data_IF_450233599210
#
_entry.id   IF_450233599210
#
_cell.length_a   1.000
_cell.length_b   1.000
_cell.length_c   1.000
_cell.angle_alpha   90.00
_cell.angle_beta   90.00
_cell.angle_gamma   90.00
#
_symmetry.space_group_name_H-M   'P 1'
#
loop_
_entity.id
_entity.type
_entity.pdbx_description
1 polymer ?
#
# COMPACT_ATOMS: atom_id res chain seq x y z
N UNK A 1 -51.11 -58.17 -30.50
CA UNK A 1 -49.70 -57.71 -29.78
C UNK A 1 -49.52 -56.85 -29.92
N UNK A 2 -48.96 -55.73 -29.22
CA UNK A 2 -48.66 -54.44 -29.26
C UNK A 2 -47.07 -54.17 -29.18
N UNK A 3 -46.93 -53.54 -30.53
CA UNK A 3 -45.40 -52.85 -30.18
C UNK A 3 -45.52 -51.73 -31.06
N UNK A 4 -45.56 -50.55 -29.66
CA UNK A 4 -44.71 -49.49 -29.31
C UNK A 4 -44.32 -48.81 -30.59
N UNK A 5 -44.43 -47.56 -31.35
CA UNK A 5 -43.40 -46.57 -31.62
C UNK A 5 -43.18 -45.67 -30.62
N UNK A 6 -41.12 -46.25 -30.61
CA UNK A 6 -40.90 -45.25 -29.83
C UNK A 6 -40.20 -43.70 -30.10
N UNK A 7 -40.08 -42.74 -30.10
CA UNK A 7 -39.92 -41.40 -30.12
C UNK A 7 -38.17 -41.19 -30.06
N UNK A 8 -37.76 -40.83 -31.01
CA UNK A 8 -36.00 -40.38 -30.94
C UNK A 8 -36.14 -38.87 -30.38
N UNK A 9 -35.56 -39.08 -28.73
CA UNK A 9 -35.28 -37.60 -27.97
C UNK A 9 -33.93 -37.58 -28.98
N UNK A 10 -33.42 -36.11 -29.44
CA UNK A 10 -32.45 -35.61 -30.07
C UNK A 10 -31.69 -34.99 -28.50
N UNK A 11 -30.58 -35.54 -28.11
CA UNK A 11 -30.12 -35.08 -26.77
C UNK A 11 -29.37 -33.72 -27.83
N UNK A 12 -29.11 -32.51 -27.42
CA UNK A 12 -28.55 -31.39 -27.80
C UNK A 12 -27.56 -31.15 -26.58
N UNK A 13 -26.13 -31.29 -27.08
CA UNK A 13 -25.02 -31.31 -25.96
C UNK A 13 -24.53 -30.16 -25.69
N UNK A 14 -24.74 -29.21 -24.86
CA UNK A 14 -24.26 -28.22 -24.91
C UNK A 14 -22.75 -27.83 -23.99
N UNK A 15 -22.02 -27.80 -24.60
CA UNK A 15 -20.76 -27.80 -24.33
C UNK A 15 -20.54 -26.70 -23.83
N UNK A 16 -20.34 -26.15 -22.51
CA UNK A 16 -20.17 -25.35 -21.81
C UNK A 16 -18.14 -25.14 -21.57
N UNK A 17 -17.73 -24.10 -22.18
CA UNK A 17 -16.41 -23.94 -22.13
C UNK A 17 -16.52 -23.39 -20.61
N UNK A 18 -15.92 -24.37 -19.84
CA UNK A 18 -15.14 -24.04 -18.74
C UNK A 18 -13.95 -23.72 -19.07
N UNK A 19 -13.47 -22.09 -19.32
CA UNK A 19 -12.12 -21.76 -18.76
C UNK A 19 -11.63 -22.09 -17.64
N UNK A 20 -10.71 -22.92 -17.33
CA UNK A 20 -9.56 -23.46 -16.28
C UNK A 20 -8.70 -22.60 -16.83
N UNK A 21 -8.08 -21.43 -16.40
CA UNK A 21 -7.32 -20.56 -15.59
C UNK A 21 -6.24 -21.18 -15.29
N UNK A 22 -5.09 -22.22 -16.16
CA UNK A 22 -3.93 -22.59 -15.29
C UNK A 22 -3.67 -22.00 -14.39
N UNK A 23 -3.00 -22.66 -13.22
CA UNK A 23 -1.61 -21.49 -12.62
C UNK A 23 -0.71 -21.44 -13.57
N UNK A 24 -0.42 -20.08 -13.22
CA UNK A 24 0.99 -19.31 -14.01
C UNK A 24 1.93 -20.46 -13.32
N UNK A 25 2.90 -21.13 -15.01
CA UNK A 25 3.86 -22.05 -15.01
C UNK A 25 4.97 -21.34 -14.13
N UNK A 26 5.84 -22.06 -14.18
CA UNK A 26 7.35 -21.64 -13.04
C UNK A 26 8.25 -21.12 -14.41
N UNK A 27 7.94 -20.84 -15.66
CA UNK A 27 7.93 -20.72 -16.45
C UNK A 27 7.48 -18.85 -16.71
N UNK A 28 7.17 -18.44 -16.43
CA UNK A 28 6.42 -17.06 -15.97
C UNK A 28 7.10 -16.25 -15.09
N UNK A 29 7.74 -17.05 -13.82
CA UNK A 29 8.30 -16.38 -13.30
C UNK A 29 9.57 -15.46 -13.88
N UNK A 30 10.20 -14.20 -13.62
CA UNK A 30 11.06 -13.37 -13.92
C UNK A 30 12.59 -13.92 -13.04
N UNK A 31 13.79 -13.84 -13.90
CA UNK A 31 14.77 -14.23 -13.67
C UNK A 31 15.16 -13.18 -12.33
N UNK A 32 15.97 -13.54 -11.22
CA UNK A 32 16.60 -12.96 -10.25
C UNK A 32 17.89 -12.83 -10.89
N UNK A 33 18.72 -11.94 -10.25
CA UNK A 33 20.05 -10.90 -10.40
C UNK A 33 20.42 -12.12 -8.89
N UNK A 34 21.38 -11.57 -9.10
CA UNK A 34 22.19 -11.85 -7.09
C UNK A 34 21.76 -11.61 -5.94
N UNK A 35 20.99 -12.34 -5.19
CA UNK A 35 20.35 -11.91 -4.26
C UNK A 35 21.34 -11.94 -3.20
N UNK A 36 21.08 -10.59 -2.36
CA UNK A 36 21.87 -10.36 -1.49
C UNK A 36 21.21 -10.94 -0.23
N UNK A 37 22.19 -11.26 0.64
CA UNK A 37 21.83 -11.24 2.23
C UNK A 37 21.30 -10.05 3.28
N UNK A 38 20.69 -10.12 3.40
CA UNK A 38 19.75 -8.97 3.66
C UNK A 38 18.79 -9.42 5.26
N UNK A 39 19.84 -9.26 6.29
CA UNK A 39 19.34 -8.98 7.77
C UNK A 39 18.25 -7.61 8.56
N UNK A 40 18.51 -6.42 7.60
CA UNK A 40 17.80 -5.62 7.74
C UNK A 40 17.00 -5.25 6.64
N UNK A 41 15.42 -4.88 6.67
CA UNK A 41 14.90 -4.43 5.53
C UNK A 41 14.76 -3.14 5.51
N UNK A 42 15.00 -1.80 6.13
CA UNK A 42 14.40 -0.84 6.49
C UNK A 42 15.77 0.03 5.76
N UNK A 43 15.10 1.07 4.84
CA UNK A 43 16.06 2.01 4.02
C UNK A 43 16.09 1.17 2.57
N UNK A 44 15.41 -0.21 2.43
CA UNK A 44 15.68 -1.04 1.02
C UNK A 44 14.89 0.24 0.01
N UNK A 45 15.11 0.38 -0.98
CA UNK A 45 14.73 0.92 -2.01
C UNK A 45 14.56 -0.52 -3.11
N UNK A 46 13.21 -0.36 -3.98
CA UNK A 46 12.61 -1.43 -5.13
C UNK A 46 12.83 -0.20 -6.26
N UNK A 47 12.94 -0.73 -7.47
CA UNK A 47 13.20 0.23 -8.45
C UNK A 47 12.18 1.05 -9.03
N UNK A 48 10.35 0.89 -8.76
CA UNK A 48 9.25 1.74 -8.80
C UNK A 48 9.65 3.02 -7.44
N UNK A 49 10.29 3.05 -6.34
CA UNK A 49 10.63 4.20 -5.72
C UNK A 49 11.50 5.29 -6.62
N UNK A 50 12.01 5.35 -7.69
CA UNK A 50 12.23 6.20 -8.44
C UNK A 50 11.04 6.84 -9.43
N UNK A 51 9.87 6.51 -8.97
CA UNK A 51 8.28 7.18 -9.74
C UNK A 51 7.63 7.89 -8.94
N UNK A 52 7.48 7.36 -7.59
CA UNK A 52 7.18 8.00 -6.91
C UNK A 52 7.32 9.59 -6.13
N UNK A 53 6.83 9.90 -4.78
CA UNK A 53 7.18 10.96 -4.26
C UNK A 53 7.53 10.13 -2.97
N UNK A 54 9.27 10.75 -2.32
CA UNK A 54 10.54 9.90 -1.60
C UNK A 54 9.62 10.93 -0.20
N UNK A 55 9.93 10.44 1.44
CA UNK A 55 9.01 11.02 2.28
C UNK A 55 9.24 12.36 2.50
N UNK A 56 10.36 13.29 2.31
CA UNK A 56 10.41 14.74 2.05
C UNK A 56 9.43 15.28 0.72
N UNK A 57 9.37 14.99 -0.32
CA UNK A 57 8.43 15.49 -1.18
C UNK A 57 7.10 14.80 -0.70
N UNK A 58 6.82 13.76 0.12
CA UNK A 58 5.37 13.60 0.09
C UNK A 58 4.97 14.69 1.83
N UNK A 59 5.65 14.55 2.74
CA UNK A 59 6.04 15.75 3.70
C UNK A 59 5.36 17.37 2.50
N UNK A 60 6.10 17.86 1.78
CA UNK A 60 6.04 18.93 0.69
C UNK A 60 4.51 19.09 0.60
N UNK A 61 4.25 18.01 -0.65
CA UNK A 61 3.37 17.97 -0.81
C UNK A 61 2.12 18.08 -0.05
N UNK A 62 1.92 17.23 0.95
CA UNK A 62 0.90 17.33 1.70
C UNK A 62 0.46 18.88 2.53
N UNK A 63 1.87 19.10 2.46
CA UNK A 63 1.82 20.75 3.21
C UNK A 63 1.31 21.73 2.26
N UNK A 64 2.13 21.85 0.83
CA UNK A 64 1.61 22.64 -0.02
C UNK A 64 -0.23 22.39 -0.05
N UNK A 65 -0.61 21.40 -0.15
CA UNK A 65 -2.12 20.80 -0.03
C UNK A 65 -2.63 21.49 0.58
N UNK A 66 -2.46 21.23 1.97
CA UNK A 66 -3.20 22.28 3.01
C UNK A 66 -2.93 23.78 3.15
N UNK A 67 -2.51 24.38 2.21
CA UNK A 67 -2.00 25.69 1.89
C UNK A 67 -3.15 26.05 0.88
N UNK A 68 -3.28 25.19 -0.22
CA UNK A 68 -4.19 25.05 -0.84
C UNK A 68 -5.92 25.08 -0.44
N UNK A 69 -6.09 24.10 0.61
CA UNK A 69 -7.17 23.96 1.50
C UNK A 69 -6.96 25.58 1.85
N UNK A 70 -6.92 25.76 2.78
CA UNK A 70 -6.49 27.09 3.39
C UNK A 70 -7.21 28.37 2.61
N UNK A 71 -7.04 28.48 1.44
CA UNK A 71 -7.35 29.67 0.50
C UNK A 71 -8.43 29.37 0.05
N UNK A 72 -9.22 28.12 -0.44
CA UNK A 72 -10.57 27.81 -0.91
C UNK A 72 -11.15 27.82 0.56
N UNK A 73 -10.77 27.05 1.74
CA UNK A 73 -12.25 26.89 2.88
C UNK A 73 -12.23 28.84 3.21
N UNK A 74 -11.16 29.70 3.60
CA UNK A 74 -11.12 31.15 3.53
C UNK A 74 -12.29 31.56 2.85
N UNK A 75 -12.50 31.48 1.47
CA UNK A 75 -13.26 32.09 1.18
C UNK A 75 -15.07 31.64 1.11
N UNK A 76 -14.98 30.89 1.91
CA UNK A 76 -16.26 30.36 2.76
C UNK A 76 -16.37 30.57 4.09
N UNK A 77 -15.55 31.78 4.20
CA UNK A 77 -15.72 32.23 6.18
C UNK A 77 -14.72 30.94 6.66
N UNK A 78 -13.90 29.98 6.42
CA UNK A 78 -13.49 29.22 7.64
C UNK A 78 -12.12 29.31 7.49
N UNK A 79 -11.56 29.78 8.85
CA UNK A 79 -10.28 29.75 9.05
C UNK A 79 -9.87 28.06 8.71
N UNK A 80 -8.75 27.75 8.38
CA UNK A 80 -8.03 26.79 8.55
C UNK A 80 -6.50 26.36 8.24
N UNK A 81 -6.23 25.55 10.00
CA UNK A 81 -5.10 25.83 10.54
C UNK A 81 -4.21 24.92 9.63
N UNK A 82 -2.90 25.33 9.09
CA UNK A 82 -2.12 24.57 8.55
C UNK A 82 -0.77 23.88 9.06
N UNK A 83 -0.79 22.57 9.37
CA UNK A 83 0.63 22.00 10.04
C UNK A 83 1.70 21.57 8.85
N UNK A 84 2.56 22.10 8.84
CA UNK A 84 3.95 21.32 8.40
C UNK A 84 3.85 20.30 8.64
N UNK A 85 3.70 19.26 7.90
CA UNK A 85 3.69 17.74 7.56
C UNK A 85 5.55 17.52 7.95
N UNK A 86 5.94 16.93 9.25
CA UNK A 86 6.98 16.14 8.90
C UNK A 86 6.96 15.49 8.27
N UNK A 87 8.45 15.00 7.70
CA UNK A 87 9.24 13.21 7.46
C UNK A 87 8.94 12.40 8.37
N UNK A 88 7.55 11.62 7.36
CA UNK A 88 7.11 10.11 8.07
C UNK A 88 8.49 9.68 8.25
N UNK A 89 8.35 9.22 10.04
CA UNK A 89 9.18 7.95 10.49
C UNK A 89 9.36 7.01 9.54
N UNK A 90 10.94 6.41 9.41
CA UNK A 90 11.16 5.37 8.65
C UNK A 90 10.30 4.02 9.36
N UNK A 91 9.15 3.68 9.05
CA UNK A 91 8.32 2.42 9.67
C UNK A 91 8.30 1.27 8.39
N UNK A 92 9.01 1.74 7.03
CA UNK A 92 9.24 0.56 6.39
C UNK A 92 9.44 -0.81 7.58
N UNK A 93 8.38 -1.90 6.80
CA UNK A 93 8.05 -3.39 7.25
C UNK A 93 8.08 -4.41 5.77
N UNK A 94 8.25 -3.63 5.05
CA UNK A 94 7.83 -4.29 3.58
C UNK A 94 8.34 -5.77 3.97
N UNK A 95 9.59 -6.19 4.50
CA UNK A 95 9.78 -7.67 4.30
C UNK A 95 9.62 -7.97 5.97
N UNK A 96 8.78 -7.31 6.48
CA UNK A 96 8.59 -8.05 8.60
C UNK A 96 9.53 -6.87 9.38
N UNK A 97 9.02 -7.11 10.37
CA UNK A 97 10.04 -6.58 11.42
C UNK A 97 12.22 -7.24 11.10
N UNK A 98 12.31 -6.73 11.37
CA UNK A 98 14.01 -6.95 11.31
C UNK A 98 14.84 -6.47 12.38
N UNK A 99 14.74 -6.11 13.20
CA UNK A 99 15.49 -5.19 14.67
C UNK A 99 14.98 -5.95 15.69
N UNK A 100 15.92 -6.66 16.47
CA UNK A 100 15.91 -7.45 17.24
C UNK A 100 15.45 -6.58 18.63
N UNK A 101 16.50 -5.19 18.68
CA UNK A 101 16.07 -4.33 19.62
C UNK A 101 14.45 -4.00 19.54
N UNK A 102 14.48 -3.55 18.69
CA UNK A 102 12.88 -3.02 18.45
C UNK A 102 11.92 -3.97 19.00
N UNK A 103 12.08 -5.29 18.76
CA UNK A 103 10.88 -6.59 18.85
C UNK A 103 11.32 -6.60 20.62
N UNK A 104 12.18 -6.47 21.35
CA UNK A 104 12.31 -6.75 22.53
C UNK A 104 11.81 -5.99 23.71
N UNK A 105 11.60 -4.36 22.83
CA UNK A 105 10.63 -3.45 23.44
C UNK A 105 9.20 -3.38 23.50
N UNK A 106 9.25 -3.46 22.13
CA UNK A 106 7.41 -3.85 21.30
C UNK A 106 6.35 -4.42 20.36
N UNK A 107 7.36 -5.84 20.71
CA UNK A 107 7.01 -7.22 19.72
C UNK A 107 6.76 -6.82 18.41
N UNK A 108 5.55 -7.27 17.57
CA UNK A 108 5.29 -6.67 16.67
C UNK A 108 4.48 -5.32 16.35
N UNK A 109 4.70 -4.25 17.35
CA UNK A 109 4.33 -3.40 17.58
C UNK A 109 5.19 -1.76 17.26
N UNK A 110 4.80 -1.31 16.11
CA UNK A 110 5.43 0.36 16.03
C UNK A 110 5.94 0.70 17.58
N UNK A 111 7.41 1.54 17.39
CA UNK A 111 7.22 2.45 18.48
C UNK A 111 6.46 3.56 18.68
N UNK A 112 6.30 3.49 19.63
CA UNK A 112 5.12 5.03 20.21
C UNK A 112 5.27 6.29 19.28
N UNK A 113 6.76 6.83 19.41
CA UNK A 113 7.07 8.04 18.64
C UNK A 113 7.45 7.90 17.11
N UNK A 114 7.04 6.23 16.12
CA UNK A 114 6.57 6.01 15.02
C UNK A 114 5.13 5.69 15.07
N UNK A 115 4.54 5.67 15.78
CA UNK A 115 2.76 5.74 15.87
C UNK A 115 1.88 6.81 15.96
N UNK A 116 1.92 7.28 14.10
CA UNK A 116 1.13 8.40 13.80
C UNK A 116 2.15 8.84 13.19
N UNK A 117 0.96 8.79 11.89
CA UNK A 117 2.21 9.29 10.68
C UNK A 117 0.99 10.72 10.19
N UNK A 118 1.55 11.05 8.91
CA UNK A 118 0.89 12.09 8.06
C UNK A 118 -0.43 12.05 7.71
N UNK A 119 -1.01 10.82 7.86
CA UNK A 119 -2.30 10.66 7.88
C UNK A 119 -3.21 10.68 8.98
N UNK A 120 -2.75 11.26 10.06
CA UNK A 120 -3.32 12.22 11.12
C UNK A 120 -4.10 13.18 10.75
N UNK A 121 -5.49 13.34 11.16
CA UNK A 121 -5.88 14.20 10.62
C UNK A 121 -6.11 15.75 11.32
N UNK A 122 -5.56 16.87 10.25
CA UNK A 122 -5.27 17.75 10.83
C UNK A 122 -6.17 18.57 11.84
N UNK A 123 -5.55 18.71 13.07
CA UNK A 123 -6.52 19.32 13.95
C UNK A 123 -7.01 20.26 13.58
N UNK A 124 -8.03 20.41 13.28
CA UNK A 124 -9.16 21.42 13.02
C UNK A 124 -9.97 20.77 11.66
N UNK A 125 -10.14 19.80 10.37
CA UNK A 125 -10.50 19.41 9.62
C UNK A 125 -12.34 18.53 10.21
N UNK A 126 -12.41 18.87 11.47
CA UNK A 126 -13.74 18.38 11.97
C UNK A 126 -14.55 19.85 12.64
N UNK A 127 -14.18 20.76 12.69
CA UNK A 127 -14.86 21.85 13.85
C UNK A 127 -15.89 22.30 13.41
N UNK A 128 -16.93 21.67 12.07
CA UNK A 128 -17.84 22.24 11.59
C UNK A 128 -18.47 20.97 10.63
N UNK A 129 -19.84 20.36 10.40
CA UNK A 129 -20.24 19.80 9.47
C UNK A 129 -20.56 20.50 8.32
N UNK A 130 -20.45 21.44 8.49
CA UNK A 130 -20.90 22.66 6.71
C UNK A 130 -19.43 23.00 6.44
N UNK A 131 -18.50 22.70 6.97
CA UNK A 131 -16.80 22.68 6.80
C UNK A 131 -16.41 21.41 5.74
N UNK A 132 -16.59 20.46 6.83
CA UNK A 132 -16.32 19.04 6.02
C UNK A 132 -17.15 19.13 4.55
N UNK A 133 -18.59 19.52 4.46
CA UNK A 133 -19.25 19.27 3.27
C UNK A 133 -19.05 20.15 2.01
N UNK A 134 -18.14 21.42 2.37
CA UNK A 134 -17.48 22.20 1.57
C UNK A 134 -16.13 22.02 1.02
N UNK A 135 -15.20 21.61 2.43
CA UNK A 135 -13.97 20.03 1.99
C UNK A 135 -14.33 19.50 1.04
N UNK A 136 -14.91 18.31 1.36
CA UNK A 136 -15.16 17.23 0.68
C UNK A 136 -16.45 17.31 -0.60
N UNK A 137 -16.69 18.40 -1.07
CA UNK A 137 -17.53 18.38 -1.79
C UNK A 137 -19.30 18.12 -1.59
N UNK A 138 -19.90 17.68 -0.57
CA UNK A 138 -20.76 16.50 -0.44
C UNK A 138 -21.83 17.84 -0.34
N UNK A 139 -21.81 19.00 -0.97
CA UNK A 139 -22.47 20.24 -1.33
C UNK A 139 -21.83 21.08 -2.65
N UNK A 140 -22.97 21.05 -3.40
CA UNK A 140 -22.64 21.73 -4.86
C UNK A 140 -22.52 23.41 -4.02
N UNK A 141 -23.30 24.06 -3.22
CA UNK A 141 -23.37 25.38 -3.01
C UNK A 141 -23.83 25.51 -1.23
N UNK A 142 -23.31 26.47 -0.52
CA UNK A 142 -23.54 27.24 0.59
C UNK A 142 -24.97 27.36 0.62
N UNK A 143 -25.44 27.52 1.93
CA UNK A 143 -26.86 28.34 2.79
C UNK A 143 -26.99 29.54 1.81
N UNK A 144 -25.80 30.64 1.80
CA UNK A 144 -25.23 31.91 1.32
C UNK A 144 -25.62 32.11 -0.40
N UNK A 145 -25.73 31.02 -0.95
CA UNK A 145 -25.46 30.90 -2.26
C UNK A 145 -24.27 30.61 -3.11
N UNK A 146 -22.76 30.37 -2.11
CA UNK A 146 -21.76 30.32 -2.79
C UNK A 146 -21.36 29.29 -3.17
N UNK A 147 -21.35 28.96 -4.60
CA UNK A 147 -20.50 28.06 -5.09
C UNK A 147 -19.92 26.64 -4.45
N UNK A 148 -19.81 25.78 -4.55
CA UNK A 148 -18.39 24.82 -3.95
C UNK A 148 -18.08 24.27 -5.16
N UNK A 149 -16.80 23.99 -5.63
CA UNK A 149 -16.34 23.46 -6.64
C UNK A 149 -16.14 21.78 -6.70
N UNK A 150 -16.24 21.35 -7.52
CA UNK A 150 -16.47 19.53 -7.73
C UNK A 150 -15.86 19.19 -7.26
N UNK A 151 -16.24 17.99 -6.07
CA UNK A 151 -15.45 17.67 -5.35
C UNK A 151 -14.38 18.23 -4.14
N UNK A 152 -14.89 19.45 -3.83
CA UNK A 152 -14.86 20.30 -2.87
C UNK A 152 -13.21 21.20 -2.67
N UNK A 153 -13.22 21.66 -2.14
CA UNK A 153 -11.62 22.39 -1.71
C UNK A 153 -10.14 21.46 -1.52
N UNK A 154 -10.78 20.30 -1.26
CA UNK A 154 -9.77 18.95 -1.06
C UNK A 154 -9.60 19.12 -2.82
N UNK A 155 -10.68 18.52 -3.48
CA UNK A 155 -10.31 18.32 -5.30
C UNK A 155 -9.58 19.61 -5.69
N UNK A 156 -9.71 20.74 -5.97
CA UNK A 156 -9.46 21.76 -5.93
C UNK A 156 -7.82 22.36 -5.78
N UNK A 157 -7.21 21.62 -4.34
CA UNK A 157 -6.12 21.91 -4.17
C UNK A 157 -5.36 20.40 -5.23
N UNK A 158 -5.90 19.21 -4.83
CA UNK A 158 -5.50 18.36 -5.15
C UNK A 158 -5.39 19.14 -7.38
N UNK A 159 -6.23 19.32 -7.67
CA UNK A 159 -6.13 19.98 -9.12
C UNK A 159 -5.04 20.87 -8.81
N UNK A 160 -5.14 21.86 -8.38
CA UNK A 160 -3.37 22.83 -8.00
C UNK A 160 -2.68 22.49 -8.29
N UNK A 161 -2.32 21.27 -7.26
CA UNK A 161 -1.21 20.80 -7.86
C UNK A 161 -1.06 19.83 -8.80
N UNK A 162 -1.69 19.56 -9.87
CA UNK A 162 -1.34 18.67 -11.03
C UNK A 162 -1.87 17.65 -11.14
N UNK A 163 -2.74 17.13 -9.86
CA UNK A 163 -3.78 15.76 -9.57
C UNK A 163 -4.81 15.68 -10.56
N UNK A 164 -4.74 14.47 -11.15
CA UNK A 164 -5.73 14.27 -11.91
C UNK A 164 -6.59 13.55 -11.08
N UNK A 165 -7.45 14.14 -10.97
CA UNK A 165 -8.91 13.74 -10.02
C UNK A 165 -10.09 13.68 -10.60
N UNK A 166 -10.35 12.12 -9.28
CA UNK A 166 -12.02 11.99 -10.52
C UNK A 166 -12.88 11.62 -9.15
N UNK A 167 -14.26 12.16 -9.21
CA UNK A 167 -15.58 12.11 -7.92
C UNK A 167 -15.90 10.58 -8.02
N UNK A 168 -16.02 10.21 -7.18
CA UNK A 168 -16.72 9.20 -6.79
C UNK A 168 -17.74 8.63 -5.72
N UNK A 169 -18.67 7.76 -5.67
CA UNK A 169 -19.40 7.37 -4.46
C UNK A 169 -18.33 7.33 -3.14
N UNK A 170 -18.23 8.09 -2.21
CA UNK A 170 -17.33 7.69 -1.18
C UNK A 170 -16.30 8.31 -1.43
N UNK A 171 -15.55 9.18 -2.24
CA UNK A 171 -14.41 10.10 -2.27
C UNK A 171 -14.13 10.75 -3.16
N UNK A 172 -12.65 10.52 -3.01
CA UNK A 172 -12.39 11.49 -4.39
C UNK A 172 -10.72 10.17 -4.53
N UNK A 173 -10.42 10.25 -6.00
CA UNK A 173 -9.65 9.32 -6.66
C UNK A 173 -8.40 10.03 -7.16
N UNK A 174 -7.25 9.50 -7.44
CA UNK A 174 -6.38 10.20 -8.40
C UNK A 174 -6.63 9.15 -9.41
N UNK A 175 -6.44 9.75 -10.65
CA UNK A 175 -7.35 8.74 -11.96
C UNK A 175 -5.94 7.97 -12.45
N UNK A 176 -4.98 8.21 -12.63
CA UNK A 176 -3.76 7.49 -13.23
C UNK A 176 -3.00 7.97 -11.83
N UNK A 177 -2.49 6.89 -11.49
CA UNK A 177 -1.68 6.18 -10.50
C UNK A 177 -0.87 5.20 -11.17
N UNK A 178 -0.07 5.05 -12.23
CA UNK A 178 0.81 4.08 -12.62
C UNK A 178 1.80 3.60 -12.04
N UNK A 179 2.58 4.32 -11.15
CA UNK A 179 3.34 3.71 -10.27
C UNK A 179 2.50 2.76 -9.48
N UNK A 180 1.52 2.79 -8.64
CA UNK A 180 1.11 1.73 -7.60
C UNK A 180 0.16 0.94 -8.43
N UNK A 181 -0.19 0.93 -9.87
CA UNK A 181 -0.88 -0.04 -10.32
C UNK A 181 0.39 -1.43 -10.74
N UNK A 182 1.33 -0.38 -11.27
CA UNK A 182 2.39 -1.54 -11.59
C UNK A 182 3.06 -2.04 -9.81
N UNK A 183 3.31 -1.41 -8.72
CA UNK A 183 3.45 -2.17 -7.42
C UNK A 183 2.79 -2.98 -7.03
N UNK A 184 1.27 -2.90 -7.59
CA UNK A 184 0.06 -3.84 -7.24
C UNK A 184 0.35 -5.35 -8.14
N UNK A 185 1.08 -5.07 -9.35
CA UNK A 185 1.01 -5.98 -10.19
C UNK A 185 2.12 -6.94 -9.75
N UNK A 186 2.96 -6.27 -9.42
CA UNK A 186 4.87 -7.27 -9.02
C UNK A 186 4.05 -7.55 -8.09
N UNK A 187 3.47 -7.02 -6.76
CA UNK A 187 3.09 -7.71 -5.60
C UNK A 187 2.67 -9.32 -5.76
N UNK A 188 1.70 -8.72 -6.90
CA UNK A 188 0.83 -10.06 -7.04
C UNK A 188 1.77 -11.65 -7.79
N UNK A 189 2.52 -10.77 -8.94
CA UNK A 189 3.63 -11.68 -9.13
C UNK A 189 4.30 -12.82 -7.84
N UNK A 190 5.45 -11.30 -7.48
CA UNK A 190 6.01 -11.87 -5.98
C UNK A 190 5.08 -12.66 -5.35
N UNK A 191 3.77 -12.51 -4.83
CA UNK A 191 2.74 -13.39 -4.04
C UNK A 191 2.99 -14.80 -4.41
N UNK A 192 2.73 -15.03 -5.55
CA UNK A 192 2.70 -16.16 -6.63
C UNK A 192 3.69 -16.71 -6.83
N UNK A 193 4.97 -16.20 -6.65
CA UNK A 193 6.13 -17.00 -7.06
C UNK A 193 6.53 -18.31 -6.47
N UNK A 194 7.36 -19.37 -6.91
CA UNK A 194 7.76 -20.48 -6.45
C UNK A 194 8.42 -19.89 -5.36
N UNK A 195 9.85 -19.83 -5.74
CA UNK A 195 10.60 -19.07 -4.26
C UNK A 195 10.22 -18.37 -3.38
N UNK A 196 9.02 -17.35 -3.39
CA UNK A 196 8.43 -16.67 -2.26
C UNK A 196 7.78 -17.93 -1.96
N UNK A 197 6.99 -18.80 -2.40
CA UNK A 197 6.68 -20.10 -1.53
C UNK A 197 7.86 -21.13 -0.79
N UNK A 198 8.89 -20.97 -1.61
CA UNK A 198 9.79 -22.09 -0.83
C UNK A 198 10.51 -21.23 0.24
N UNK A 199 10.80 -19.86 0.16
CA UNK A 199 11.31 -19.31 1.40
C UNK A 199 9.94 -18.96 2.62
N UNK A 200 8.98 -18.48 1.96
CA UNK A 200 8.03 -19.00 3.31
C UNK A 200 7.89 -19.93 4.10
N UNK A 201 8.06 -21.63 3.56
CA UNK A 201 7.89 -22.62 3.47
C UNK A 201 9.21 -23.02 4.67
N UNK A 202 10.14 -22.44 4.84
CA UNK A 202 11.77 -22.76 5.15
C UNK A 202 11.30 -21.82 6.59
N UNK A 203 10.78 -20.39 6.36
CA UNK A 203 10.66 -20.00 7.51
C UNK A 203 9.07 -20.46 8.90
N UNK A 204 8.31 -20.73 7.80
CA UNK A 204 7.66 -21.71 8.86
C UNK A 204 8.00 -23.08 9.72
N UNK A 205 9.00 -23.86 8.61
CA UNK A 205 9.56 -24.71 9.66
C UNK A 205 10.16 -24.35 10.56
N UNK A 206 10.93 -23.12 10.38
CA UNK A 206 12.08 -22.28 11.72
C UNK A 206 11.18 -22.05 12.73
N UNK A 207 9.92 -21.69 12.38
CA UNK A 207 9.19 -21.05 13.53
C UNK A 207 8.58 -22.14 14.26
N UNK A 208 8.19 -23.55 13.69
CA UNK A 208 7.63 -24.67 14.59
C UNK A 208 9.07 -25.62 15.51
N UNK A 209 10.19 -25.32 14.76
CA UNK A 209 11.29 -25.89 15.26
C UNK A 209 11.45 -24.57 16.66
N UNK A 210 11.54 -23.41 16.72
CA UNK A 210 11.65 -22.97 17.57
C UNK A 210 10.58 -22.41 18.72
N UNK A 211 9.92 -23.38 18.72
CA UNK A 211 8.28 -23.57 19.79
C UNK A 211 7.22 -22.73 18.99
N UNK A 212 6.82 -22.16 17.84
CA UNK A 212 5.67 -21.37 17.68
C UNK A 212 5.60 -21.91 16.76
N UNK A 213 4.47 -22.44 16.60
CA UNK A 213 3.64 -23.23 15.94
C UNK A 213 2.18 -23.68 16.27
N UNK A 214 1.52 -24.55 15.51
CA UNK A 214 0.25 -25.03 16.47
C UNK A 214 0.15 -25.61 17.42
N UNK A 215 1.45 -26.37 17.99
CA UNK A 215 1.69 -27.15 19.33
C UNK A 215 2.06 -26.19 20.63
N UNK A 216 2.47 -24.94 19.70
CA UNK A 216 3.12 -23.70 20.79
C UNK A 216 2.71 -22.48 21.24
N UNK A 217 2.24 -21.89 19.96
CA UNK A 217 1.52 -20.69 20.07
C UNK A 217 -0.29 -20.86 19.99
N UNK A 218 -0.37 -21.80 19.17
CA UNK A 218 -1.51 -22.53 18.38
C UNK A 218 -1.63 -22.02 17.25
N UNK A 219 -0.54 -21.03 16.38
CA UNK A 219 -1.15 -20.68 15.15
C UNK A 219 -0.20 -21.48 14.00
N UNK A 220 -1.30 -21.57 12.81
CA UNK A 220 -0.54 -22.07 11.87
C UNK A 220 0.27 -21.20 10.86
N UNK A 221 1.29 -20.81 10.56
CA UNK A 221 1.77 -20.09 9.80
C UNK A 221 2.12 -20.41 8.67
N UNK A 222 1.54 -20.03 7.28
CA UNK A 222 1.80 -20.59 5.96
C UNK A 222 2.77 -19.62 5.31
N UNK A 223 2.27 -18.13 5.74
CA UNK A 223 3.47 -17.42 5.58
C UNK A 223 3.88 -16.08 6.31
N UNK A 224 5.04 -15.96 6.46
CA UNK A 224 5.72 -14.66 7.08
C UNK A 224 5.02 -13.21 6.98
N UNK A 225 4.61 -13.19 6.14
CA UNK A 225 3.30 -12.14 5.99
C UNK A 225 1.85 -12.30 5.98
N UNK A 226 1.25 -13.62 7.13
CA UNK A 226 0.32 -13.65 7.62
C UNK A 226 0.27 -12.80 8.77
N UNK A 227 -0.98 -11.84 8.61
CA UNK A 227 -0.84 -10.89 9.22
C UNK A 227 -1.31 -11.22 11.03
N UNK A 228 -0.28 -10.42 12.01
CA UNK A 228 -0.33 -10.80 13.35
C UNK A 228 -1.23 -10.04 13.76
N UNK A 229 -2.60 -10.27 13.71
CA UNK A 229 -4.08 -8.91 13.85
C UNK A 229 -4.15 -9.35 15.52
N UNK A 230 -3.30 -10.77 16.19
CA UNK A 230 -3.77 -10.86 17.89
C UNK A 230 -2.86 -9.93 18.84
N UNK A 231 -1.64 -9.54 17.77
CA UNK A 231 -0.76 -8.76 18.59
C UNK A 231 -1.76 -6.64 18.51
N UNK A 232 -2.59 -6.51 18.07
CA UNK A 232 -2.92 -4.86 18.05
C UNK A 232 -3.51 -4.80 19.13
N UNK A 233 -3.61 -4.97 20.07
CA UNK A 233 -4.93 -4.72 20.91
C UNK A 233 -3.64 -5.22 22.73
N UNK A 234 -4.16 -4.26 23.47
CA UNK A 234 -3.74 -4.32 24.56
C UNK A 234 -2.11 -3.81 25.35
N UNK A 235 -1.57 -4.47 25.89
CA UNK A 235 -0.48 -4.03 26.46
C UNK A 235 0.98 -5.61 25.98
N UNK A 236 2.14 -5.22 25.57
CA UNK A 236 2.96 -5.29 24.50
C UNK A 236 3.31 -7.48 25.56
N UNK A 237 2.58 -8.43 25.29
CA UNK A 237 2.86 -9.44 26.19
C UNK A 237 4.60 -10.37 25.62
N UNK A 238 4.87 -10.87 26.61
CA UNK A 238 5.82 -11.64 26.60
C UNK A 238 5.74 -12.63 25.77
N UNK A 239 4.88 -13.33 25.36
CA UNK A 239 4.57 -14.43 24.32
C UNK A 239 4.79 -13.48 22.81
N UNK A 240 4.29 -12.02 22.66
CA UNK A 240 4.54 -11.57 21.83
C UNK A 240 5.60 -11.07 21.48
N UNK A 241 6.29 -10.57 22.48
CA UNK A 241 7.85 -10.48 22.11
C UNK A 241 8.58 -11.43 21.63
N UNK A 242 8.68 -12.64 22.40
CA UNK A 242 9.22 -14.10 22.16
C UNK A 242 9.19 -14.30 20.52
N UNK A 243 7.69 -14.44 20.56
CA UNK A 243 7.44 -14.76 19.09
C UNK A 243 7.62 -13.88 18.06
N UNK A 244 8.04 -12.69 18.08
CA UNK A 244 8.91 -11.76 17.17
C UNK A 244 10.45 -11.87 17.12
N UNK A 245 10.88 -12.16 18.46
CA UNK A 245 12.41 -12.34 18.50
C UNK A 245 12.26 -13.57 17.60
N UNK A 246 11.67 -14.74 17.59
CA UNK A 246 12.01 -16.37 16.70
C UNK A 246 11.55 -15.91 15.11
N UNK A 247 10.44 -15.14 14.77
CA UNK A 247 10.21 -14.18 13.79
C UNK A 247 11.81 -13.90 13.05
N UNK A 248 11.85 -12.93 13.79
CA UNK A 248 13.70 -12.25 13.10
C UNK A 248 14.67 -13.44 13.18
N UNK A 249 14.74 -14.16 13.88
CA UNK A 249 16.11 -15.19 13.80
C UNK A 249 15.51 -16.13 12.25
N UNK A 250 14.26 -16.26 12.56
CA UNK A 250 13.88 -17.21 10.84
C UNK A 250 13.74 -16.91 10.15
N UNK A 251 13.89 -15.28 10.14
CA UNK A 251 13.95 -14.60 8.57
C UNK A 251 15.33 -14.19 8.25
N UNK A 252 15.93 -14.63 9.27
CA UNK A 252 17.39 -13.85 9.02
C UNK A 252 18.42 -15.57 8.09
N UNK A 253 17.91 -16.86 9.33
CA UNK A 253 18.49 -17.85 9.13
C UNK A 253 18.42 -18.18 7.28
N UNK A 254 16.52 -17.55 6.93
CA UNK A 254 16.34 -18.31 5.39
C UNK A 254 16.30 -17.27 4.81
N UNK A 255 16.87 -15.81 4.50
CA UNK A 255 17.16 -14.95 4.19
C UNK A 255 15.78 -14.33 3.39
N UNK A 256 14.85 -14.19 4.18
CA UNK A 256 13.35 -13.77 4.12
C UNK A 256 13.53 -12.77 3.24
N UNK A 257 14.00 -11.91 3.70
CA UNK A 257 14.00 -9.99 3.14
C UNK A 257 14.67 -10.16 1.83
N UNK A 258 16.14 -10.99 1.48
CA UNK A 258 16.90 -10.58 0.63
C UNK A 258 16.19 -11.71 -0.88
N UNK A 259 15.58 -12.52 -0.52
CA UNK A 259 14.88 -13.28 -1.37
C UNK A 259 13.77 -12.56 -1.59
N UNK A 260 12.78 -12.04 -0.20
CA UNK A 260 11.72 -11.32 -1.12
C UNK A 260 11.63 -10.01 -1.60
N UNK A 261 12.83 -9.33 -0.97
CA UNK A 261 13.47 -8.31 -2.44
C UNK A 261 14.15 -8.37 -3.61
N UNK A 262 14.51 -9.36 -3.86
CA UNK A 262 14.86 -9.98 -5.68
C UNK A 262 13.95 -10.03 -6.08
N UNK A 263 13.18 -11.33 -5.46
CA UNK A 263 11.52 -11.45 -6.35
C UNK A 263 10.94 -10.09 -6.59
N UNK A 264 10.79 -9.58 -5.96
CA UNK A 264 9.88 -8.23 -5.80
C UNK A 264 10.78 -6.99 -7.06
N UNK A 265 11.97 -6.60 -6.55
CA UNK A 265 12.97 -6.09 -7.52
C UNK A 265 12.46 -6.64 -9.42
N UNK A 266 12.42 -8.33 -9.35
CA UNK A 266 12.45 -8.59 -10.52
C UNK A 266 10.90 -8.64 -11.13
N UNK A 267 10.44 -8.11 -10.59
CA UNK A 267 8.92 -8.32 -11.39
C UNK A 267 8.62 -6.80 -11.43
N UNK A 268 9.35 -5.83 -10.65
CA UNK A 268 9.31 -4.41 -10.63
C UNK A 268 9.97 -4.27 -12.09
N UNK A 269 11.32 -4.94 -12.34
CA UNK A 269 11.89 -4.70 -13.43
C UNK A 269 11.64 -4.49 -14.47
N UNK A 270 10.59 -6.07 -14.67
CA UNK A 270 10.14 -6.25 -15.95
C UNK A 270 8.77 -5.20 -16.62
N UNK A 271 8.05 -4.89 -15.35
CA UNK A 271 6.67 -3.79 -15.26
C UNK A 271 7.65 -2.82 -15.97
N UNK A 272 8.53 -2.27 -15.53
CA UNK A 272 9.09 -0.87 -15.71
C UNK A 272 9.49 -0.71 -17.05
N UNK A 273 9.84 -1.82 -17.67
CA UNK A 273 10.70 -2.06 -18.85
C UNK A 273 9.33 -2.56 -20.10
N UNK A 274 8.39 -2.90 -19.47
CA UNK A 274 6.73 -2.74 -20.37
C UNK A 274 6.41 -1.14 -20.38
N UNK A 275 6.47 -0.91 -18.89
CA UNK A 275 5.55 0.73 -19.17
C UNK A 275 6.46 1.69 -19.32
N UNK A 276 7.79 1.92 -20.22
CA UNK A 276 8.88 3.31 -19.74
C UNK A 276 8.37 4.28 -20.08
N UNK A 277 8.35 4.32 -21.42
CA UNK A 277 7.52 5.40 -22.24
C UNK A 277 6.34 6.12 -20.87
N UNK A 278 5.28 5.17 -20.27
CA UNK A 278 4.66 5.92 -19.65
C UNK A 278 4.90 6.34 -18.04
N UNK A 279 5.56 5.64 -17.72
CA UNK A 279 6.47 5.83 -16.44
C UNK A 279 7.35 7.21 -16.52
N UNK A 280 7.75 7.06 -17.90
CA UNK A 280 9.04 8.68 -17.53
C UNK A 280 7.97 9.83 -17.73
N UNK A 281 6.33 9.58 -18.53
CA UNK A 281 6.11 10.95 -18.45
C UNK A 281 5.46 11.37 -16.99
N UNK A 282 4.99 10.06 -16.64
CA UNK A 282 4.43 10.22 -14.91
C UNK A 282 5.55 10.96 -14.16
N UNK A 283 6.68 10.46 -14.13
CA UNK A 283 8.26 11.19 -13.72
C UNK A 283 8.08 12.38 -13.51
N UNK A 284 7.98 13.05 -15.17
CA UNK A 284 8.06 14.50 -15.40
C UNK A 284 6.80 14.83 -14.60
N UNK A 285 5.17 14.51 -14.56
CA UNK A 285 4.40 14.84 -13.96
C UNK A 285 5.03 15.30 -12.08
N UNK A 286 5.34 14.19 -11.70
CA UNK A 286 5.83 14.16 -10.25
C UNK A 286 6.50 14.76 -10.33
N UNK A 287 7.97 15.28 -11.24
CA UNK A 287 8.98 16.39 -10.84
C UNK A 287 8.42 17.92 -10.79
N UNK A 288 7.18 18.12 -11.59
CA UNK A 288 6.46 19.20 -11.81
C UNK A 288 5.76 19.52 -10.56
N UNK A 289 4.94 18.43 -10.22
CA UNK A 289 4.03 18.77 -8.59
C UNK A 289 4.62 19.48 -7.78
N UNK A 290 5.91 18.14 -7.87
CA UNK A 290 6.86 19.06 -6.31
C UNK A 290 7.25 20.42 -6.36
N UNK A 291 8.28 20.27 -7.79
CA UNK A 291 8.64 22.06 -7.95
C UNK A 291 7.51 23.18 -7.74
N UNK A 292 6.25 22.70 -7.53
CA UNK A 292 5.45 23.72 -7.63
C UNK A 292 4.71 23.63 -5.92
N UNK A 293 5.00 22.39 -5.61
CA UNK A 293 4.64 22.33 -3.96
C UNK A 293 5.49 23.23 -3.09
N UNK A 294 6.66 23.24 -3.68
CA UNK A 294 7.97 23.56 -2.82
C UNK A 294 7.72 25.40 -2.90
N UNK A 295 7.32 25.46 -4.13
CA UNK A 295 7.08 26.92 -4.50
C UNK A 295 5.83 27.75 -3.52
N UNK A 296 4.79 26.74 -3.34
CA UNK A 296 3.58 26.85 -2.59
C UNK A 296 4.42 27.30 -0.70
N UNK A 297 5.18 26.34 -0.66
CA UNK A 297 5.32 25.98 0.79
C UNK A 297 6.47 27.24 1.23
N UNK A 298 7.37 27.59 0.42
CA UNK A 298 8.37 28.52 0.40
C UNK A 298 7.16 30.28 0.58
N UNK A 299 6.11 29.81 -0.29
CA UNK A 299 5.59 31.12 -0.05
C UNK A 299 4.57 32.02 1.54
N UNK A 300 4.03 30.28 1.78
CA UNK A 300 3.68 30.62 2.81
C UNK A 300 1.99 30.24 2.90
#
# INVERSE_FOLDING_TARGET
MIKTIAAVLAAAAVAGCTTTANPPSQADEPPLDTVAQLTVARGLSTPLDAYRPDPQQRATLATARELLIRVCMAGFGFAWPVLARSVEPDTDRRYGITDPAEARRFGYRLPPDKAGGVNAPAPGGAASPIAYKILSGQTRQTTEGKHVPEGGCAAEADRSLGFEVAIRDGGMIEVSNLPQRLENEARHGYKSDSRTAQVDAAWAACMRDTGFGRAGNGRDYASWRDPNDTYSQGQVSQLEIDTALADIECKNKHNVAGISHAVETAYQRRLIERDAEALTEEKQKHEERVRHATELVAKG
#
